data_IF_287011410281
#
_entry.id   IF_287011410281
#
_cell.length_a   1.000
_cell.length_b   1.000
_cell.length_c   1.000
_cell.angle_alpha   90.00
_cell.angle_beta   90.00
_cell.angle_gamma   90.00
#
_symmetry.space_group_name_H-M   'P 1'
#
loop_
_entity.id
_entity.type
_entity.pdbx_description
1 polymer ?
#
# COMPACT_ATOMS: atom_id res chain seq x y z
N UNK A 1 -22.26 -3.08 -0.56
CA UNK A 1 -21.47 -4.24 1.15
C UNK A 1 -20.68 -4.65 0.34
N UNK A 2 -19.25 -5.16 1.04
CA UNK A 2 -18.74 -6.22 0.93
C UNK A 2 -18.95 -7.24 1.54
N UNK A 3 -19.21 -8.23 0.85
CA UNK A 3 -19.51 -9.71 1.46
C UNK A 3 -17.74 -10.21 1.73
N UNK A 4 -17.43 -10.59 3.28
CA UNK A 4 -16.34 -11.38 3.58
C UNK A 4 -16.46 -12.78 3.68
N UNK A 5 -15.25 -13.33 3.16
CA UNK A 5 -15.45 -14.72 3.07
C UNK A 5 -14.24 -15.48 3.63
N UNK A 6 -13.68 -16.43 4.53
CA UNK A 6 -12.76 -16.84 4.79
C UNK A 6 -12.46 -18.48 4.03
N UNK A 7 -11.25 -18.45 3.53
CA UNK A 7 -10.63 -19.33 2.29
C UNK A 7 -9.80 -20.25 3.21
N UNK A 8 -9.48 -21.61 3.27
CA UNK A 8 -8.36 -22.37 3.64
C UNK A 8 -7.42 -23.11 2.71
N UNK A 9 -6.69 -22.52 2.48
CA UNK A 9 -5.79 -23.00 1.69
C UNK A 9 -4.38 -24.40 2.28
N UNK A 10 -4.67 -25.27 1.46
CA UNK A 10 -3.78 -26.70 1.84
C UNK A 10 -2.81 -26.81 0.44
N UNK A 11 -1.47 -27.28 1.04
CA UNK A 11 -0.61 -27.82 -0.04
C UNK A 11 -0.53 -29.07 -0.63
N UNK A 12 -0.61 -29.12 -1.67
CA UNK A 12 -0.91 -29.92 -2.39
C UNK A 12 0.04 -30.56 -3.35
N UNK A 13 0.71 -31.43 -3.53
CA UNK A 13 1.65 -31.13 -4.65
C UNK A 13 2.41 -29.80 -4.88
N UNK A 14 2.14 -29.47 -5.95
CA UNK A 14 2.99 -27.90 -6.14
C UNK A 14 1.34 -26.86 -6.96
N UNK A 15 0.29 -27.62 -6.06
CA UNK A 15 -0.89 -26.62 -6.24
C UNK A 15 -1.06 -26.41 -4.36
N UNK A 16 -1.64 -25.38 -4.41
CA UNK A 16 -2.60 -24.90 -3.47
C UNK A 16 -4.08 -25.37 -3.53
N UNK A 17 -4.72 -25.94 -2.99
CA UNK A 17 -6.36 -26.23 -2.97
C UNK A 17 -7.02 -25.34 -1.93
N UNK A 18 -7.86 -24.56 -2.15
CA UNK A 18 -8.71 -23.56 -1.31
C UNK A 18 -10.08 -23.91 -1.57
N UNK A 19 -10.38 -23.92 -0.36
CA UNK A 19 -11.66 -24.45 -0.16
C UNK A 19 -12.05 -23.39 0.86
N UNK A 20 -13.44 -22.92 0.26
CA UNK A 20 -14.16 -21.95 0.42
C UNK A 20 -15.36 -22.57 0.92
N UNK A 21 -15.84 -22.08 2.56
CA UNK A 21 -16.66 -23.19 3.37
C UNK A 21 -18.07 -22.67 2.95
N UNK A 22 -19.20 -23.80 2.78
CA UNK A 22 -20.24 -23.33 1.91
C UNK A 22 -20.40 -23.12 0.40
N UNK A 23 -19.45 -22.85 -0.34
CA UNK A 23 -19.21 -22.80 -1.74
C UNK A 23 -18.84 -23.58 -2.22
N UNK A 24 -17.78 -24.02 -2.23
CA UNK A 24 -16.34 -25.12 -2.96
C UNK A 24 -14.97 -25.09 -2.89
N UNK A 25 -14.25 -25.42 -3.73
CA UNK A 25 -13.09 -26.12 -3.90
C UNK A 25 -12.44 -25.42 -5.07
N UNK A 26 -11.37 -25.05 -5.06
CA UNK A 26 -10.33 -24.55 -6.42
C UNK A 26 -9.17 -24.69 -6.58
N UNK A 27 -8.23 -24.50 -6.75
CA UNK A 27 -6.84 -24.74 -6.53
C UNK A 27 -6.06 -23.57 -7.68
N UNK A 28 -5.18 -23.27 -7.19
CA UNK A 28 -4.19 -22.39 -7.48
C UNK A 28 -2.73 -22.39 -7.32
N UNK A 29 -1.55 -22.07 -7.81
CA UNK A 29 -0.29 -22.25 -8.17
C UNK A 29 0.25 -21.84 -7.31
N UNK A 30 0.45 -20.84 -6.62
CA UNK A 30 0.67 -19.84 -5.61
C UNK A 30 -0.04 -19.72 -4.90
N UNK A 31 0.13 -19.26 -3.41
CA UNK A 31 -0.89 -18.70 -2.46
C UNK A 31 -1.18 -17.53 -2.83
N UNK A 32 -0.14 -16.51 -3.63
CA UNK A 32 -0.43 -15.07 -3.68
C UNK A 32 -1.67 -15.01 -4.62
N UNK A 33 -1.85 -15.39 -5.64
CA UNK A 33 -3.24 -15.63 -6.32
C UNK A 33 -4.23 -16.42 -5.97
N UNK A 34 -4.19 -17.29 -5.00
CA UNK A 34 -5.41 -17.60 -4.33
C UNK A 34 -6.48 -16.71 -3.84
N UNK A 35 -6.19 -15.86 -3.55
CA UNK A 35 -7.66 -14.67 -3.05
C UNK A 35 -8.08 -14.17 -4.50
N UNK A 36 -7.67 -14.11 -5.59
CA UNK A 36 -8.14 -13.98 -6.67
C UNK A 36 -8.62 -15.58 -7.27
N UNK A 37 -8.51 -16.02 -7.43
CA UNK A 37 -8.84 -17.59 -7.69
C UNK A 37 -10.02 -18.31 -6.30
N UNK A 38 -9.86 -18.12 -5.07
CA UNK A 38 -11.41 -17.70 -4.34
C UNK A 38 -12.54 -17.08 -4.52
N UNK A 39 -11.92 -15.74 -4.92
CA UNK A 39 -13.10 -14.56 -5.56
C UNK A 39 -13.53 -15.13 -6.62
N UNK A 40 -12.70 -15.50 -7.78
CA UNK A 40 -13.56 -16.21 -9.24
C UNK A 40 -14.77 -17.59 -8.58
N UNK A 41 -13.98 -18.12 -7.52
CA UNK A 41 -15.25 -19.17 -7.72
C UNK A 41 -16.50 -19.19 -7.07
N UNK A 42 -16.32 -18.28 -6.07
CA UNK A 42 -17.00 -17.56 -5.34
C UNK A 42 -18.53 -16.73 -6.40
N UNK A 43 -17.78 -15.42 -6.83
CA UNK A 43 -18.57 -15.12 -8.02
C UNK A 43 -19.42 -16.26 -9.08
N UNK A 44 -18.85 -17.27 -9.18
CA UNK A 44 -19.03 -18.17 -10.23
C UNK A 44 -19.91 -19.43 -9.29
N UNK A 45 -20.64 -19.50 -8.35
CA UNK A 45 -21.43 -20.20 -7.79
C UNK A 45 -22.18 -19.43 -7.22
N UNK A 46 -22.51 -18.11 -6.58
CA UNK A 46 -23.31 -17.21 -6.12
C UNK A 46 -24.12 -16.17 -7.08
N UNK A 47 -23.52 -16.18 -8.28
CA UNK A 47 -24.12 -14.69 -8.87
C UNK A 47 -23.83 -13.59 -8.17
N UNK A 48 -22.73 -12.90 -7.43
CA UNK A 48 -22.15 -12.16 -7.00
C UNK A 48 -21.11 -11.38 -7.52
N UNK A 49 -20.96 -10.23 -7.86
CA UNK A 49 -20.19 -8.77 -8.77
C UNK A 49 -18.65 -9.46 -7.53
N UNK A 50 -17.54 -9.94 -8.78
CA UNK A 50 -16.17 -9.62 -7.71
C UNK A 50 -15.35 -8.54 -7.11
N UNK A 51 -16.06 -7.34 -7.49
CA UNK A 51 -15.73 -6.50 -6.72
C UNK A 51 -16.56 -6.01 -5.32
N UNK A 52 -17.34 -6.79 -5.03
CA UNK A 52 -18.05 -6.87 -3.57
C UNK A 52 -17.64 -8.03 -2.92
N UNK A 53 -16.71 -8.82 -3.17
CA UNK A 53 -15.83 -9.96 -2.47
C UNK A 53 -14.79 -10.04 -2.18
N UNK A 54 -14.70 -9.50 -0.59
CA UNK A 54 -13.48 -9.43 0.23
C UNK A 54 -13.31 -11.29 0.81
N UNK A 55 -11.94 -11.63 0.26
CA UNK A 55 -11.41 -13.10 0.83
C UNK A 55 -10.15 -12.93 1.50
N UNK A 56 -10.31 -13.52 2.48
CA UNK A 56 -9.24 -13.50 3.61
C UNK A 56 -8.72 -14.85 3.40
N UNK A 57 -7.62 -15.55 2.65
CA UNK A 57 -7.15 -16.81 2.59
C UNK A 57 -6.06 -16.93 4.01
N UNK A 58 -6.21 -18.47 4.10
CA UNK A 58 -5.99 -18.59 5.13
C UNK A 58 -4.86 -20.04 5.21
N UNK A 59 -3.48 -20.14 5.19
CA UNK A 59 -2.75 -21.36 5.08
C UNK A 59 -2.96 -22.07 5.84
N UNK A 60 -3.11 -23.94 5.67
CA UNK A 60 -3.11 -24.68 6.20
C UNK A 60 -1.55 -25.22 7.49
N UNK A 61 -1.18 -24.96 8.41
CA UNK A 61 -0.07 -24.98 8.43
C UNK A 61 0.08 -26.07 9.99
N UNK A 62 0.17 -26.80 10.22
CA UNK A 62 0.82 -27.18 11.26
C UNK A 62 1.02 -26.33 12.55
N UNK A 63 0.52 -27.07 13.67
CA UNK A 63 0.70 -26.14 15.01
C UNK A 63 2.24 -25.93 15.04
N UNK A 64 3.33 -26.61 14.69
CA UNK A 64 4.92 -25.70 15.20
C UNK A 64 5.03 -24.69 14.14
N UNK A 65 4.81 -25.08 12.64
CA UNK A 65 5.01 -24.31 11.29
C UNK A 65 4.09 -23.05 12.25
N UNK A 66 2.78 -23.09 12.34
CA UNK A 66 1.97 -22.23 12.57
C UNK A 66 2.41 -20.62 13.34
N UNK A 67 2.94 -21.41 14.68
CA UNK A 67 3.60 -20.80 15.66
C UNK A 67 5.35 -19.98 15.24
N UNK A 68 5.56 -20.66 14.43
CA UNK A 68 7.01 -20.53 14.02
C UNK A 68 6.54 -18.38 13.32
N UNK A 69 5.70 -18.73 12.18
CA UNK A 69 5.26 -17.80 11.36
C UNK A 69 4.70 -17.07 12.17
N UNK A 70 3.98 -17.22 12.98
CA UNK A 70 3.26 -16.13 13.85
C UNK A 70 4.53 -14.86 14.88
N UNK A 71 5.25 -15.39 15.07
CA UNK A 71 6.42 -15.25 15.82
C UNK A 71 7.20 -14.22 14.65
N UNK A 72 7.41 -14.85 13.68
CA UNK A 72 8.40 -13.87 12.31
C UNK A 72 7.82 -13.04 12.22
N UNK A 73 6.79 -13.25 11.57
CA UNK A 73 5.34 -11.82 11.37
C UNK A 73 5.07 -11.02 12.71
N UNK A 74 4.82 -11.01 13.65
CA UNK A 74 5.50 -10.46 14.62
C UNK A 74 6.44 -9.27 14.76
N UNK A 75 7.77 -10.07 14.75
CA UNK A 75 9.04 -9.36 14.60
C UNK A 75 9.30 -8.40 13.75
N UNK A 76 8.78 -9.15 12.17
CA UNK A 76 8.34 -8.22 11.31
C UNK A 76 7.87 -6.96 11.66
N UNK A 77 6.63 -7.36 12.06
CA UNK A 77 5.25 -6.25 12.51
C UNK A 77 6.30 -4.82 13.61
N UNK A 78 6.75 -5.78 14.23
CA UNK A 78 7.64 -4.55 15.33
C UNK A 78 8.93 -3.84 14.78
N UNK A 79 9.82 -4.46 13.66
CA UNK A 79 10.81 -3.84 13.44
C UNK A 79 10.38 -2.92 12.32
N UNK A 80 9.32 -2.84 11.43
CA UNK A 80 8.87 -2.03 10.34
C UNK A 80 8.10 -0.62 11.47
N UNK A 81 7.45 -0.99 12.71
CA UNK A 81 6.74 0.14 13.61
C UNK A 81 8.23 1.02 13.90
N UNK A 82 9.18 -0.16 14.93
CA UNK A 82 10.56 1.07 15.16
C UNK A 82 11.01 1.96 14.14
N UNK A 83 10.96 1.29 12.84
CA UNK A 83 11.89 1.96 11.69
C UNK A 83 10.57 3.44 11.25
N UNK A 84 9.50 3.00 11.33
CA UNK A 84 8.29 4.57 10.92
C UNK A 84 8.59 5.64 12.03
N UNK A 85 8.78 4.65 13.80
CA UNK A 85 9.14 5.66 14.71
C UNK A 85 10.63 6.39 14.66
N UNK A 86 11.89 5.80 14.55
CA UNK A 86 12.73 6.61 13.94
C UNK A 86 12.66 7.84 13.08
N UNK A 87 12.47 6.92 11.73
CA UNK A 87 12.13 8.03 10.57
C UNK A 87 11.42 9.51 11.01
N UNK A 88 9.88 9.35 11.86
CA UNK A 88 9.77 10.24 12.11
C UNK A 88 9.94 10.79 13.51
N UNK A 89 10.85 10.52 14.05
CA UNK A 89 11.60 11.08 14.95
C UNK A 89 12.92 12.09 14.26
N UNK A 90 13.98 11.37 13.72
CA UNK A 90 15.05 11.85 13.04
C UNK A 90 14.22 13.04 12.11
N UNK A 91 13.29 12.82 11.14
CA UNK A 91 12.78 14.27 10.65
C UNK A 91 12.62 15.23 11.44
N UNK A 92 12.09 15.21 12.93
CA UNK A 92 11.25 15.90 13.46
C UNK A 92 12.57 17.16 14.16
N UNK A 93 13.94 15.76 14.34
CA UNK A 93 15.06 16.61 15.18
C UNK A 93 15.62 17.70 14.03
N UNK A 94 15.38 16.89 12.82
CA UNK A 94 16.04 17.39 11.63
C UNK A 94 15.82 19.04 11.52
N UNK A 95 14.74 18.82 11.38
CA UNK A 95 14.24 20.18 11.22
C UNK A 95 13.99 21.29 12.45
N UNK A 96 14.33 20.86 13.52
CA UNK A 96 14.27 21.27 14.59
C UNK A 96 15.71 22.30 14.84
N UNK A 97 16.91 21.07 14.62
CA UNK A 97 17.74 21.49 14.24
C UNK A 97 18.66 23.03 13.07
N UNK A 98 17.76 22.67 11.70
CA UNK A 98 17.62 23.63 11.00
C UNK A 98 17.24 25.24 11.30
N UNK A 99 15.37 24.58 11.97
CA UNK A 99 15.17 26.26 12.40
C UNK A 99 15.51 26.69 13.57
N UNK A 100 16.42 25.67 14.33
CA UNK A 100 17.52 26.51 15.30
C UNK A 100 18.67 27.35 14.62
N UNK A 101 18.72 27.63 13.31
CA UNK A 101 19.71 28.29 12.19
C UNK A 101 20.87 26.95 11.77
N UNK A 102 21.35 25.62 12.61
CA UNK A 102 22.08 24.47 12.61
C UNK A 102 21.91 24.40 10.81
N UNK A 103 23.03 24.13 10.47
CA UNK A 103 23.86 24.12 9.05
C UNK A 103 23.29 22.37 9.03
N UNK A 104 23.06 22.07 7.36
CA UNK A 104 22.23 20.56 7.59
C UNK A 104 23.97 19.90 7.21
N UNK A 105 25.12 20.32 7.52
CA UNK A 105 25.90 19.28 7.63
C UNK A 105 26.56 19.27 8.92
N UNK A 106 26.30 20.43 10.38
CA UNK A 106 26.37 20.41 11.60
C UNK A 106 25.64 19.64 12.45
N UNK A 107 23.86 19.45 11.46
CA UNK A 107 22.53 18.73 12.07
C UNK A 107 23.13 17.03 11.55
N UNK A 108 23.67 16.18 10.12
CA UNK A 108 24.26 15.39 10.14
C UNK A 108 25.13 14.78 11.81
N UNK A 109 26.37 15.95 12.07
CA UNK A 109 26.81 15.69 13.05
C UNK A 109 26.47 15.10 14.06
N UNK A 110 25.14 16.34 14.69
CA UNK A 110 24.59 16.36 15.88
C UNK A 110 23.92 14.76 15.62
N UNK A 111 23.08 14.55 14.71
CA UNK A 111 22.25 13.11 14.49
C UNK A 111 22.68 11.94 14.19
N UNK A 112 23.97 11.94 13.93
CA UNK A 112 25.22 10.74 13.90
C UNK A 112 24.75 10.00 12.57
N UNK A 113 24.18 11.09 11.53
CA UNK A 113 23.42 10.41 9.90
C UNK A 113 24.47 11.20 8.90
N UNK A 114 24.14 10.84 7.75
CA UNK A 114 25.23 11.36 7.01
C UNK A 114 24.04 12.84 6.14
N UNK A 115 24.98 14.33 5.84
CA UNK A 115 24.10 14.78 4.94
C UNK A 115 23.33 14.69 3.89
N UNK A 116 23.80 13.63 3.50
CA UNK A 116 22.75 13.31 2.52
C UNK A 116 21.64 12.70 2.98
N UNK A 117 21.65 11.87 4.20
CA UNK A 117 20.35 11.94 4.90
C UNK A 117 19.43 12.67 5.41
N UNK A 118 20.00 13.72 6.05
CA UNK A 118 19.86 14.81 6.63
C UNK A 118 18.50 15.99 5.51
N UNK A 119 18.89 15.45 4.26
CA UNK A 119 18.75 16.25 2.97
C UNK A 119 17.47 15.48 2.58
N UNK A 120 17.36 14.05 2.70
CA UNK A 120 16.20 13.65 2.47
C UNK A 120 15.11 13.51 3.51
N UNK A 121 15.81 13.47 4.69
CA UNK A 121 14.70 13.66 5.94
C UNK A 121 14.03 15.00 5.90
N UNK A 122 14.53 15.73 5.46
CA UNK A 122 14.22 17.85 4.79
C UNK A 122 13.06 17.66 4.05
N UNK A 123 13.50 16.79 2.54
CA UNK A 123 13.32 16.98 1.68
C UNK A 123 11.84 15.68 1.45
N UNK A 124 11.26 14.67 2.39
CA UNK A 124 9.90 14.20 2.59
C UNK A 124 9.29 14.80 3.15
N UNK A 125 9.26 16.22 3.75
CA UNK A 125 8.66 16.97 4.49
C UNK A 125 8.10 17.83 3.11
N UNK A 126 8.41 18.30 2.37
CA UNK A 126 7.30 18.73 0.75
C UNK A 126 6.86 17.73 0.28
N UNK A 127 6.81 16.51 0.58
CA UNK A 127 5.78 15.77 -0.70
C UNK A 127 4.68 15.66 0.21
N UNK A 128 4.63 15.71 1.94
CA UNK A 128 3.46 15.61 2.35
C UNK A 128 2.66 16.97 2.15
N UNK A 129 2.95 17.61 1.67
CA UNK A 129 1.79 19.14 1.58
C UNK A 129 0.87 18.50 0.24
N UNK A 130 -0.14 17.63 0.39
CA UNK A 130 -0.85 17.77 -1.01
C UNK A 130 -0.82 19.15 -1.80
N UNK A 131 -0.88 18.80 -3.13
CA UNK A 131 -1.10 20.01 -4.01
C UNK A 131 -3.04 20.51 -3.53
N UNK A 132 -3.04 21.65 -3.41
CA UNK A 132 -4.03 22.21 -3.28
C UNK A 132 -4.57 22.17 -4.21
N UNK A 133 -6.02 21.49 -4.81
CA UNK A 133 -7.15 21.46 -5.74
C UNK A 133 -7.59 23.46 -6.31
N UNK A 134 -6.96 23.87 -6.84
CA UNK A 134 -7.03 25.18 -7.05
C UNK A 134 -6.53 25.96 -8.69
N UNK A 135 -6.93 25.40 -9.50
CA UNK A 135 -7.07 26.64 -10.43
C UNK A 135 -7.53 26.09 -11.78
N UNK A 136 -8.73 25.60 -12.09
CA UNK A 136 -9.39 25.79 -13.56
C UNK A 136 -9.36 27.38 -14.12
N UNK A 137 -8.24 27.13 -14.70
CA UNK A 137 -7.89 28.20 -15.77
C UNK A 137 -9.31 27.32 -16.48
N UNK A 138 -10.22 28.76 -16.83
CA UNK A 138 -11.17 28.86 -18.17
C UNK A 138 -10.35 29.44 -19.10
N UNK A 139 -10.02 28.72 -20.18
CA UNK A 139 -10.12 29.31 -21.49
C UNK A 139 -11.14 29.67 -22.26
N UNK A 140 -11.54 30.79 -22.48
CA UNK A 140 -12.05 31.28 -23.10
C UNK A 140 -11.35 31.20 -24.91
N UNK A 141 -12.51 30.66 -25.48
CA UNK A 141 -12.13 30.20 -26.86
C UNK A 141 -12.40 31.27 -27.27
N UNK A 142 -11.92 32.58 -27.87
CA UNK A 142 -12.00 33.75 -28.67
C UNK A 142 -12.75 32.87 -29.91
N UNK A 143 -13.70 32.91 -30.68
CA UNK A 143 -14.61 32.68 -31.43
C UNK A 143 -14.10 34.25 -32.74
N UNK A 144 -12.87 33.62 -33.33
CA UNK A 144 -13.18 34.87 -34.54
C UNK A 144 -14.39 34.55 -35.64
N UNK A 145 -15.03 35.28 -36.43
CA UNK A 145 -16.12 35.59 -37.21
C UNK A 145 -14.82 36.42 -37.94
N UNK A 146 -14.90 35.65 -39.50
CA UNK A 146 -14.66 36.70 -40.37
C UNK A 146 -15.44 36.13 -41.28
N UNK A 147 -15.98 37.12 -41.58
CA UNK A 147 -17.61 37.58 -42.83
C UNK A 147 -16.41 37.76 -43.89
N UNK A 148 -16.58 37.16 -45.14
CA UNK A 148 -16.68 37.90 -46.18
C UNK A 148 -17.55 37.29 -47.17
N UNK A 149 -18.36 37.65 -48.14
CA UNK A 149 -18.42 38.96 -48.54
C UNK A 149 -18.30 38.53 -49.88
N UNK A 150 -18.76 38.73 -51.00
CA UNK A 150 -18.98 39.56 -52.18
C UNK A 150 -18.74 38.46 -53.66
N UNK A 151 -19.11 38.50 -54.37
CA UNK A 151 -19.35 38.94 -56.21
C UNK A 151 -19.73 37.46 -56.73
#
# INVERSE_FOLDING_TARGET
>A
VNKSYVATASREGRWWVITVDGVGVTQSRTLRDAPNTARGLISAMLDVDEEEIDVLVEPALDRELAEQVRVARKQVADLNRVQRDTATASREAARALVAAGVSGADAATVLGVSPQRVSQLLASAKSARAPEPGALKTRRRAASRSSSGSA
#
